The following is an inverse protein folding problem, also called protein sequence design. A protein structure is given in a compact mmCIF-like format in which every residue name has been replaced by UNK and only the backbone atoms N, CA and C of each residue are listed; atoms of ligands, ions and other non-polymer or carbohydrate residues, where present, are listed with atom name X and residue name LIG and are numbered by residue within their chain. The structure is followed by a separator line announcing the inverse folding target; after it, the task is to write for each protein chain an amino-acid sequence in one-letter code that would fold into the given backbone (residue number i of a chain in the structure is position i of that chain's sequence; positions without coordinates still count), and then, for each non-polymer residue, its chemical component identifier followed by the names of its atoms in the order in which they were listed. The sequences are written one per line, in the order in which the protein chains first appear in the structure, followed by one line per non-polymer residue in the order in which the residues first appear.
data_IF_993277288974
#
_entry.id   IF_993277288974
#
_cell.length_a   1.000
_cell.length_b   1.000
_cell.length_c   1.000
_cell.angle_alpha   90.00
_cell.angle_beta   90.00
_cell.angle_gamma   90.00
#
_symmetry.space_group_name_H-M   'P 1'
#
loop_
_entity.id
_entity.type
_entity.pdbx_description
1 polymer ?
#
# COMPACT_ATOMS: atom_id res chain seq x y z
N UNK A 1 18.38 11.27 5.63
CA UNK A 1 17.35 11.06 6.85
C UNK A 1 15.63 11.49 6.76
N UNK A 2 14.83 10.92 6.66
CA UNK A 2 13.61 10.90 6.56
C UNK A 2 13.03 12.38 6.93
N UNK A 3 12.24 13.55 5.63
CA UNK A 3 12.11 14.70 5.88
C UNK A 3 10.85 14.56 7.25
N UNK A 4 10.64 15.17 8.29
CA UNK A 4 9.84 15.48 8.79
C UNK A 4 8.45 15.24 8.71
N UNK A 5 7.87 16.01 7.83
CA UNK A 5 6.71 16.13 7.20
C UNK A 5 6.34 14.49 6.20
N UNK A 6 7.60 13.72 5.57
CA UNK A 6 7.14 12.85 4.73
C UNK A 6 6.67 11.71 6.00
N UNK A 7 6.94 11.73 7.46
CA UNK A 7 6.97 10.43 8.27
C UNK A 7 5.72 10.77 8.73
N UNK A 8 4.69 11.72 8.92
CA UNK A 8 3.53 11.78 9.16
C UNK A 8 2.68 11.81 7.73
N UNK A 9 2.59 11.47 6.71
CA UNK A 9 2.27 11.27 5.48
C UNK A 9 2.71 9.71 4.74
N UNK A 10 3.85 8.89 5.70
CA UNK A 10 4.07 7.58 5.83
C UNK A 10 3.11 6.85 6.64
N UNK A 11 3.23 7.63 7.82
CA UNK A 11 2.19 7.01 8.48
C UNK A 11 0.57 6.86 8.51
N UNK A 12 0.67 7.85 8.21
CA UNK A 12 -1.17 8.32 7.70
C UNK A 12 -1.20 6.93 5.93
N UNK A 13 -0.09 6.85 4.79
CA UNK A 13 -0.28 6.07 4.15
C UNK A 13 -0.15 4.74 4.52
N UNK A 14 -0.08 4.20 5.76
CA UNK A 14 0.42 2.96 6.50
C UNK A 14 -1.28 2.61 6.91
N UNK A 15 -1.66 3.60 7.41
CA UNK A 15 -2.86 3.67 8.52
C UNK A 15 -4.11 2.99 7.32
N UNK A 16 -4.53 3.94 6.02
CA UNK A 16 -5.23 3.90 5.50
C UNK A 16 -4.95 2.39 4.42
N UNK A 17 -3.93 2.21 3.96
CA UNK A 17 -3.61 1.31 3.07
C UNK A 17 -4.49 -0.32 4.18
N UNK A 18 -3.56 -0.19 5.31
CA UNK A 18 -3.87 -1.62 6.42
C UNK A 18 -5.41 -1.53 6.52
N UNK A 19 -6.32 -0.66 6.76
CA UNK A 19 -7.61 -0.30 6.81
C UNK A 19 -8.27 -1.07 5.71
N UNK A 20 -7.72 -0.50 4.19
CA UNK A 20 -8.31 -0.99 3.36
C UNK A 20 -8.30 -2.40 2.73
N UNK A 21 -6.57 -2.49 2.84
CA UNK A 21 -6.44 -4.32 3.20
C UNK A 21 -7.35 -5.16 3.73
N UNK A 22 -7.71 -4.72 5.25
CA UNK A 22 -8.61 -5.34 5.96
C UNK A 22 -9.99 -5.42 5.69
N UNK A 23 -10.16 -4.64 4.95
CA UNK A 23 -11.79 -4.05 4.50
C UNK A 23 -12.02 -5.23 3.19
N UNK A 24 -11.31 -4.92 2.42
CA UNK A 24 -11.44 -5.53 0.94
C UNK A 24 -10.51 -6.83 0.79
N UNK A 25 -10.19 -7.20 0.96
CA UNK A 25 -8.90 -8.22 1.04
C UNK A 25 -9.19 -9.48 2.03
N UNK A 26 -8.88 -10.59 1.46
CA UNK A 26 -9.11 -11.78 2.32
C UNK A 26 -7.63 -12.36 2.54
N UNK A 27 -7.14 -11.69 3.31
CA UNK A 27 -5.53 -11.85 3.64
C UNK A 27 -5.22 -12.04 5.10
N UNK A 28 -4.43 -12.77 5.60
CA UNK A 28 -4.10 -13.04 6.85
C UNK A 28 -2.46 -12.76 7.13
N UNK A 29 -2.10 -11.72 5.76
CA UNK A 29 -0.67 -11.29 6.10
C UNK A 29 -0.38 -10.18 4.87
N UNK A 30 -0.37 -9.02 5.60
CA UNK A 30 0.22 -7.60 5.09
C UNK A 30 1.55 -7.57 4.91
N UNK A 31 2.24 -7.64 3.97
CA UNK A 31 3.35 -7.29 3.60
C UNK A 31 4.14 -5.71 2.92
N UNK A 32 4.75 -5.48 4.50
CA UNK A 32 5.17 -4.05 4.31
C UNK A 32 6.62 -3.35 4.30
N UNK A 33 7.60 -3.18 3.12
CA UNK A 33 8.49 -2.96 2.73
C UNK A 33 8.85 -1.54 3.34
N UNK A 34 10.00 -1.23 3.70
CA UNK A 34 10.49 0.84 3.93
C UNK A 34 11.65 -0.17 3.26
N UNK A 35 12.36 0.83 2.41
CA UNK A 35 14.05 0.84 1.81
C UNK A 35 14.81 2.00 1.01
N UNK A 36 15.54 2.30 1.35
CA UNK A 36 16.44 3.39 0.75
C UNK A 36 16.84 2.66 -0.49
N UNK A 37 16.58 3.56 -1.62
CA UNK A 37 17.39 3.12 -2.97
C UNK A 37 17.55 4.14 -4.01
N UNK A 38 18.41 4.27 -4.69
CA UNK A 38 18.86 5.57 -5.44
C UNK A 38 18.25 6.47 -5.25
N UNK A 39 18.79 7.18 -3.99
CA UNK A 39 18.47 8.86 -3.32
C UNK A 39 16.76 8.81 -2.95
N UNK A 40 16.13 7.70 -3.11
CA UNK A 40 14.67 7.80 -3.02
C UNK A 40 14.55 6.69 -1.73
N UNK A 41 13.15 7.37 -1.06
CA UNK A 41 12.38 6.63 -0.01
C UNK A 41 11.67 5.39 -0.48
N UNK A 42 11.58 4.47 -0.59
CA UNK A 42 10.85 3.75 -1.51
C UNK A 42 9.68 2.88 -0.20
N UNK A 43 8.84 2.91 -0.21
CA UNK A 43 7.35 2.04 0.59
C UNK A 43 6.63 1.44 -0.17
N UNK A 44 6.69 0.04 0.27
CA UNK A 44 5.41 -1.57 -0.83
C UNK A 44 4.49 -1.32 0.49
N UNK A 45 3.40 -1.76 0.01
CA UNK A 45 2.83 -2.38 0.72
C UNK A 45 2.11 -3.36 0.29
N UNK A 46 1.63 -4.51 0.48
CA UNK A 46 0.42 -5.26 0.18
C UNK A 46 -0.05 -6.30 1.06
N UNK A 47 -1.34 -7.43 0.57
CA UNK A 47 -2.07 -8.40 0.87
C UNK A 47 -0.68 -9.35 -0.05
N UNK A 48 -0.91 -10.39 0.86
CA UNK A 48 -0.13 -11.68 0.24
C UNK A 48 -1.61 -12.67 0.41
N UNK A 49 -1.33 -13.57 -0.67
CA UNK A 49 -2.20 -15.03 -0.54
C UNK A 49 -2.05 -15.74 1.07
N UNK A 50 -2.81 -15.85 1.35
CA UNK A 50 -3.02 -17.01 2.64
C UNK A 50 -2.69 -18.30 2.32
N UNK A 51 -1.84 -18.57 3.48
CA UNK A 51 -1.29 -20.13 3.49
C UNK A 51 -2.24 -20.66 3.88
N UNK A 52 -3.24 -20.58 4.47
CA UNK A 52 -4.20 -20.81 5.32
C UNK A 52 -5.89 -21.21 4.14
N UNK A 53 -6.37 -22.57 4.22
CA UNK A 53 -7.18 -23.15 3.79
C UNK A 53 -8.28 -22.59 4.05
N UNK A 54 -8.83 -22.29 5.18
CA UNK A 54 -9.93 -21.78 5.75
C UNK A 54 -10.03 -19.97 5.54
N UNK A 55 -9.25 -19.34 5.53
CA UNK A 55 -9.32 -18.28 4.85
C UNK A 55 -10.16 -17.77 3.48
N UNK A 56 -9.88 -18.60 3.00
CA UNK A 56 -10.13 -18.42 1.58
C UNK A 56 -11.89 -18.52 1.36
N UNK A 57 -12.78 -18.76 2.29
CA UNK A 57 -13.87 -18.82 2.16
C UNK A 57 -15.07 -17.35 2.95
N UNK A 58 -13.98 -16.89 4.30
CA UNK A 58 -14.80 -15.92 4.28
C UNK A 58 -14.61 -14.51 3.93
N UNK A 59 -15.70 -13.70 2.75
CA UNK A 59 -16.28 -13.19 2.99
C UNK A 59 -15.76 -12.90 0.99
N UNK A 60 -16.27 -13.23 0.34
CA UNK A 60 -16.27 -12.51 -1.43
C UNK A 60 -15.65 -11.24 -0.95
N UNK A 61 -14.65 -10.48 -1.72
CA UNK A 61 -14.36 -9.40 -1.89
C UNK A 61 -15.32 -8.72 -2.66
N UNK A 62 -15.45 -7.49 -2.31
CA UNK A 62 -16.14 -6.18 -3.11
C UNK A 62 -15.69 -6.62 -4.57
N UNK A 63 -15.75 -7.34 -5.22
CA UNK A 63 -15.30 -7.45 -6.57
C UNK A 63 -15.69 -6.11 -7.87
N UNK A 64 -16.97 -5.42 -7.01
CA UNK A 64 -16.68 -3.73 -7.90
C UNK A 64 -16.05 -2.81 -7.68
N UNK A 65 -15.32 -2.89 -6.96
CA UNK A 65 -14.97 -1.83 -7.31
C UNK A 65 -13.04 -1.73 -7.85
N UNK A 66 -13.25 -1.27 -8.09
CA UNK A 66 -11.47 -0.82 -9.35
C UNK A 66 -10.57 -1.25 -8.25
N UNK A 67 -9.17 -1.56 -7.87
CA UNK A 67 -8.59 -0.90 -6.78
C UNK A 67 -8.00 0.25 -6.89
N UNK A 68 -7.90 0.86 -8.24
CA UNK A 68 -7.77 2.52 -7.89
C UNK A 68 -8.59 3.19 -7.26
N UNK A 69 -9.85 3.12 -7.38
CA UNK A 69 -10.31 3.79 -6.27
C UNK A 69 -10.65 3.06 -4.41
N UNK A 70 -10.23 2.09 -4.27
CA UNK A 70 -10.14 1.31 -2.76
C UNK A 70 -8.80 2.08 -2.45
N UNK A 71 -7.75 2.32 -3.53
CA UNK A 71 -6.74 3.15 -2.40
C UNK A 71 -6.39 4.71 -3.56
N UNK A 72 -7.37 5.19 -3.60
CA UNK A 72 -7.63 6.89 -3.94
C UNK A 72 -6.81 7.77 -3.36
N UNK A 73 -7.09 7.58 -1.51
CA UNK A 73 -6.84 8.23 -1.07
C UNK A 73 -4.69 7.92 -0.56
N UNK A 74 -4.68 6.62 -0.29
CA UNK A 74 -3.00 6.11 -0.47
C UNK A 74 -2.52 7.35 -1.75
N UNK A 75 -3.39 7.20 -3.17
CA UNK A 75 -2.71 8.17 -4.15
C UNK A 75 -2.61 9.33 -3.92
N UNK A 76 -3.44 10.09 -3.50
CA UNK A 76 -3.72 11.44 -2.97
C UNK A 76 -2.66 11.68 -2.41
N UNK A 77 -2.40 11.37 -0.93
CA UNK A 77 -1.45 11.52 -0.26
C UNK A 77 0.13 11.43 -0.74
N UNK A 78 -0.01 10.37 -1.32
CA UNK A 78 1.35 10.30 -2.18
C UNK A 78 1.98 11.33 -2.87
N UNK A 79 0.99 11.61 -3.91
CA UNK A 79 1.32 12.26 -4.78
C UNK A 79 1.51 13.74 -4.05
N UNK A 80 0.52 14.59 -3.24
CA UNK A 80 0.38 15.71 -2.51
C UNK A 80 1.82 15.56 -1.77
N UNK A 81 2.55 14.27 -1.07
CA UNK A 81 3.52 14.70 -0.33
C UNK A 81 4.30 14.64 -1.21
N UNK A 82 4.86 15.29 -2.72
CA UNK A 82 5.76 15.07 -3.34
C UNK A 82 6.30 13.68 -3.69
N UNK A 83 5.63 12.53 -3.86
CA UNK A 83 6.20 11.19 -4.11
C UNK A 83 5.18 10.70 -5.44
N UNK A 84 5.74 9.35 -5.97
CA UNK A 84 5.15 8.61 -7.02
C UNK A 84 4.45 7.74 -6.40
N UNK A 85 3.21 7.33 -7.10
CA UNK A 85 2.67 6.54 -6.74
C UNK A 85 2.34 5.34 -8.14
N UNK A 86 2.26 3.88 -7.82
CA UNK A 86 1.51 2.79 -8.63
C UNK A 86 0.79 1.70 -7.87
N UNK A 87 0.29 1.45 -8.54
CA UNK A 87 -0.87 0.00 -7.50
C UNK A 87 -0.84 -1.21 -9.08
N UNK A 88 -0.74 -2.50 -8.75
CA UNK A 88 -0.66 -3.62 -9.20
C UNK A 88 -1.36 -4.34 -8.74
N UNK A 89 -2.41 -5.10 -9.37
CA UNK A 89 -3.02 -6.41 -9.25
C UNK A 89 -2.45 -6.61 -9.74
N UNK A 90 -2.56 -8.52 -8.78
CA UNK A 90 -1.81 -9.37 -9.17
C UNK A 90 -3.18 -10.68 -9.36
N UNK A 91 -2.60 -11.23 -10.73
CA UNK A 91 -3.61 -12.27 -11.18
C UNK A 91 -4.83 -12.94 -10.09
N UNK A 92 -4.38 -13.50 -8.34
CA UNK A 92 -5.22 -13.69 -7.82
C UNK A 92 -5.87 -12.79 -6.50
N UNK A 93 -5.83 -11.60 -7.08
CA UNK A 93 -6.68 -10.52 -6.74
C UNK A 93 -6.33 -9.38 -5.22
N UNK A 94 -5.01 -9.73 -5.15
CA UNK A 94 -3.38 -9.40 -4.15
C UNK A 94 -3.67 -8.21 -4.95
N UNK A 95 -3.38 -7.20 -4.13
CA UNK A 95 -2.53 -5.63 -4.22
C UNK A 95 -1.25 -5.14 -4.24
N UNK A 96 -0.38 -4.77 -4.83
CA UNK A 96 0.69 -4.04 -4.55
C UNK A 96 0.60 -2.48 -4.74
N UNK A 97 0.85 -1.98 -3.58
CA UNK A 97 0.46 -0.47 -3.65
C UNK A 97 2.29 -0.28 -3.20
N UNK A 98 2.65 0.55 -4.66
CA UNK A 98 4.42 1.21 -4.52
C UNK A 98 4.43 3.06 -3.98
N UNK A 99 5.14 3.95 -3.45
CA UNK A 99 4.62 5.30 -2.89
C UNK A 99 6.33 5.40 -2.99
N UNK A 100 7.15 6.43 -3.42
CA UNK A 100 8.17 6.70 -3.65
C UNK A 100 8.67 7.99 -3.70
N UNK A 101 9.53 8.99 -2.79
CA UNK A 101 10.06 9.85 -2.17
C UNK A 101 10.98 10.29 -2.84
N UNK A 102 11.82 11.17 -3.77
CA UNK A 102 13.04 11.72 -3.68
C UNK A 102 13.59 12.31 -2.22
N UNK A 103 14.52 11.75 -1.21
CA UNK A 103 14.85 12.41 -0.43
C UNK A 103 16.03 13.70 -0.19
N UNK A 104 16.30 14.49 -0.22
CA UNK A 104 17.24 14.84 -0.63
C UNK A 104 18.23 14.61 0.30
N UNK A 105 19.20 14.06 0.20
CA UNK A 105 20.98 14.51 1.26
C UNK A 105 21.11 15.65 1.42
N UNK A 106 20.73 16.26 2.20
CA UNK A 106 21.22 17.61 2.94
C UNK A 106 22.36 17.55 3.24
#
# INVERSE_FOLDING_TARGET
MIPSHLKIEIYRIIETAFKNIAKYSNTDRIQFIMHWADDMLHVVIGDRPSTHPAVAGIGQPDQSAVPQFRFAEVKERTTLSGGAFTTTQERAGWVTLRSSWACAAH
#
